data_IF_919024541863
#
_entry.id   IF_919024541863
#
_cell.length_a   1.000
_cell.length_b   1.000
_cell.length_c   1.000
_cell.angle_alpha   90.00
_cell.angle_beta   90.00
_cell.angle_gamma   90.00
#
_symmetry.space_group_name_H-M   'P 1'
#
loop_
_entity.id
_entity.type
_entity.pdbx_description
1 polymer ?
#
# COMPACT_ATOMS: atom_id res chain seq x y z
N UNK A 1 -46.57 -0.85 -12.70
CA UNK A 1 -47.17 0.35 -13.28
C UNK A 1 -47.56 1.41 -12.32
N UNK A 2 -47.51 2.76 -12.64
CA UNK A 2 -47.37 3.75 -11.56
C UNK A 2 -48.90 4.46 -11.91
N UNK A 3 -49.85 4.08 -10.74
CA UNK A 3 -51.02 4.53 -11.31
C UNK A 3 -50.93 6.30 -10.83
N UNK A 4 -51.36 6.99 -11.30
CA UNK A 4 -51.45 8.35 -11.05
C UNK A 4 -50.43 9.17 -10.18
N UNK A 5 -49.81 9.19 -9.99
CA UNK A 5 -48.24 10.17 -9.79
C UNK A 5 -48.15 11.01 -7.91
N UNK A 6 -48.89 10.04 -7.30
CA UNK A 6 -49.03 10.09 -6.04
C UNK A 6 -48.04 9.85 -5.53
N UNK A 7 -46.91 10.47 -4.55
CA UNK A 7 -46.39 10.07 -3.64
C UNK A 7 -46.63 9.09 -2.43
N UNK A 8 -46.31 7.95 -2.45
CA UNK A 8 -46.66 6.66 -1.98
C UNK A 8 -45.83 6.69 -0.14
N UNK A 9 -46.55 6.65 1.07
CA UNK A 9 -45.92 6.50 2.25
C UNK A 9 -45.73 8.27 2.91
N UNK A 10 -46.28 9.25 2.25
CA UNK A 10 -46.17 10.54 2.73
C UNK A 10 -46.05 11.23 3.81
N UNK A 11 -46.16 9.81 5.26
CA UNK A 11 -46.11 9.58 6.50
C UNK A 11 -44.83 10.61 7.12
N UNK A 12 -44.71 11.69 7.82
CA UNK A 12 -43.00 12.35 8.37
C UNK A 12 -43.10 11.61 9.36
N UNK A 13 -43.95 10.24 10.11
CA UNK A 13 -43.39 10.05 11.54
C UNK A 13 -42.97 8.53 10.88
N UNK A 14 -41.38 8.28 11.11
CA UNK A 14 -40.82 7.40 10.57
C UNK A 14 -41.20 5.87 11.61
N UNK A 15 -42.34 5.70 12.26
CA UNK A 15 -42.23 4.94 13.21
C UNK A 15 -44.17 4.48 13.11
N UNK A 16 -44.88 5.18 12.51
CA UNK A 16 -45.80 5.12 12.05
C UNK A 16 -46.29 4.53 10.99
N UNK A 17 -46.61 3.17 10.85
CA UNK A 17 -46.89 1.97 9.55
C UNK A 17 -48.39 1.90 9.11
N UNK A 18 -49.25 2.81 9.88
CA UNK A 18 -50.75 2.72 9.48
C UNK A 18 -51.14 3.95 7.74
N UNK A 19 -51.31 2.92 6.84
CA UNK A 19 -51.15 3.87 5.56
C UNK A 19 -50.32 3.68 4.67
N UNK A 20 -49.32 3.12 5.20
CA UNK A 20 -47.77 2.76 4.43
C UNK A 20 -47.95 1.87 3.47
N UNK A 21 -48.10 1.80 2.51
CA UNK A 21 -47.67 1.09 1.05
C UNK A 21 -46.42 0.86 0.89
N UNK A 22 -45.72 -0.28 1.36
CA UNK A 22 -44.61 -0.75 1.06
C UNK A 22 -44.63 -1.15 -0.16
N UNK A 23 -43.73 -0.03 -0.88
CA UNK A 23 -42.90 -0.21 -2.12
C UNK A 23 -41.79 0.10 -1.99
N UNK A 24 -40.95 -1.48 -2.48
CA UNK A 24 -39.72 -1.82 -2.99
C UNK A 24 -39.32 -3.03 -1.64
N UNK A 25 -39.76 -3.91 -2.03
CA UNK A 25 -39.08 -5.39 -1.76
C UNK A 25 -39.88 -6.53 -2.39
N UNK A 26 -38.62 -7.26 -3.02
CA UNK A 26 -39.33 -8.48 -3.87
C UNK A 26 -39.67 -9.07 -3.45
N UNK A 27 -41.45 -9.07 -3.46
CA UNK A 27 -42.20 -9.82 -3.58
C UNK A 27 -43.14 -10.07 -4.23
N UNK A 28 -42.80 -11.41 -4.88
CA UNK A 28 -43.94 -12.39 -5.63
C UNK A 28 -45.08 -13.09 -5.19
N UNK A 29 -46.32 -12.33 -5.33
CA UNK A 29 -47.50 -13.06 -5.07
C UNK A 29 -47.78 -13.46 -5.94
N UNK A 30 -47.92 -14.98 -5.78
CA UNK A 30 -48.19 -16.06 -6.97
C UNK A 30 -49.86 -16.15 -6.69
N UNK A 31 -50.66 -16.20 -7.83
CA UNK A 31 -51.98 -16.20 -7.95
C UNK A 31 -52.77 -17.60 -8.23
N UNK A 32 -51.37 -18.46 -9.15
CA UNK A 32 -51.76 -19.71 -9.47
C UNK A 32 -51.28 -20.76 -8.69
N UNK A 33 -50.02 -20.75 -8.28
CA UNK A 33 -49.29 -21.79 -7.18
C UNK A 33 -49.92 -21.66 -5.96
N UNK A 34 -51.15 -22.15 -5.65
CA UNK A 34 -51.76 -22.21 -4.36
C UNK A 34 -53.09 -22.41 -3.95
N UNK A 35 -53.98 -22.15 -5.18
CA UNK A 35 -55.32 -22.42 -5.50
C UNK A 35 -55.54 -23.98 -4.78
N UNK A 36 -56.30 -23.73 -3.07
CA UNK A 36 -56.79 -24.86 -2.73
C UNK A 36 -58.35 -24.90 -3.03
N UNK A 37 -59.21 -24.26 -3.76
CA UNK A 37 -60.51 -24.10 -4.11
C UNK A 37 -60.83 -22.82 -4.50
N UNK A 38 -62.18 -22.26 -6.18
CA UNK A 38 -61.86 -21.74 -6.69
C UNK A 38 -62.51 -20.29 -6.37
N UNK A 39 -62.86 -20.24 -4.71
CA UNK A 39 -63.33 -18.94 -4.37
C UNK A 39 -62.21 -18.64 -3.26
N UNK A 40 -61.14 -19.41 -3.16
CA UNK A 40 -59.82 -18.91 -2.05
C UNK A 40 -58.83 -18.46 -2.71
N UNK A 41 -58.76 -17.58 -1.93
CA UNK A 41 -57.53 -16.38 -2.12
C UNK A 41 -56.15 -16.88 -2.09
N UNK A 42 -55.16 -16.33 -2.61
CA UNK A 42 -53.54 -16.72 -2.72
C UNK A 42 -53.58 -17.52 -1.26
N UNK A 43 -52.87 -18.75 -1.51
CA UNK A 43 -52.15 -19.36 -0.28
C UNK A 43 -50.38 -18.89 0.12
N UNK A 44 -49.84 -18.61 -0.79
CA UNK A 44 -48.12 -18.70 -0.06
C UNK A 44 -48.20 -17.41 -0.78
N UNK A 45 -46.98 -16.40 -0.31
CA UNK A 45 -46.22 -15.36 -0.54
C UNK A 45 -44.88 -15.77 -0.78
N UNK A 46 -44.28 -15.14 -1.98
CA UNK A 46 -42.45 -15.22 -2.26
C UNK A 46 -42.19 -14.27 -1.57
N UNK A 47 -41.43 -14.57 -0.54
CA UNK A 47 -40.54 -13.57 0.25
C UNK A 47 -38.77 -13.68 -0.52
N UNK A 48 -37.97 -12.59 -0.83
CA UNK A 48 -36.73 -12.56 -1.72
C UNK A 48 -36.13 -12.82 -0.42
N UNK A 49 -34.52 -13.79 -0.80
CA UNK A 49 -33.66 -14.09 0.89
C UNK A 49 -32.51 -13.93 0.38
N UNK A 50 -32.05 -14.28 -0.61
CA UNK A 50 -30.95 -14.21 -0.69
C UNK A 50 -30.72 -13.61 -2.60
N UNK A 51 -29.73 -12.23 -2.46
CA UNK A 51 -29.54 -11.48 -3.81
C UNK A 51 -28.10 -11.82 -4.22
N UNK A 52 -27.66 -12.16 -5.07
CA UNK A 52 -26.37 -12.51 -5.93
C UNK A 52 -26.26 -11.78 -6.65
N UNK A 53 -25.11 -10.69 -7.08
CA UNK A 53 -24.85 -9.74 -7.98
C UNK A 53 -23.64 -10.57 -8.13
N UNK A 54 -23.07 -11.31 -9.58
CA UNK A 54 -21.83 -11.38 -10.71
C UNK A 54 -21.61 -10.90 -11.01
N UNK A 55 -20.34 -9.87 -11.18
CA UNK A 55 -19.82 -9.11 -11.77
C UNK A 55 -18.47 -9.78 -12.51
N UNK A 56 -18.44 -9.83 -13.49
CA UNK A 56 -17.45 -10.39 -14.56
C UNK A 56 -16.34 -9.36 -15.27
N UNK A 57 -15.27 -9.38 -15.31
CA UNK A 57 -14.49 -8.39 -15.77
C UNK A 57 -14.69 -9.48 -17.24
N UNK A 58 -14.19 -8.29 -18.35
CA UNK A 58 -14.28 -9.10 -19.83
C UNK A 58 -12.55 -9.94 -20.14
N UNK A 59 -12.58 -11.70 -20.43
CA UNK A 59 -11.18 -12.21 -20.60
C UNK A 59 -10.32 -11.81 -22.20
N UNK A 60 -11.51 -10.72 -23.02
CA UNK A 60 -10.55 -10.08 -24.05
C UNK A 60 -10.74 -8.67 -24.12
N UNK A 61 -11.07 -7.66 -23.23
CA UNK A 61 -10.49 -6.61 -22.98
C UNK A 61 -10.72 -5.55 -22.04
N UNK A 62 -9.59 -4.85 -21.25
CA UNK A 62 -9.44 -4.97 -19.69
C UNK A 62 -10.67 -3.60 -19.00
N UNK A 63 -10.92 -2.96 -20.23
CA UNK A 63 -11.98 -2.05 -20.01
C UNK A 63 -13.97 -2.15 -19.90
N UNK A 64 -13.83 -3.90 -20.22
CA UNK A 64 -15.22 -3.65 -20.22
C UNK A 64 -15.40 -4.77 -19.05
N UNK A 65 -16.71 -4.91 -18.84
CA UNK A 65 -16.94 -5.84 -17.68
C UNK A 65 -18.39 -6.57 -18.26
N UNK A 66 -18.57 -7.87 -18.03
CA UNK A 66 -19.51 -8.44 -18.81
C UNK A 66 -20.77 -8.44 -18.61
N UNK A 67 -21.86 -8.25 -18.91
CA UNK A 67 -23.42 -7.63 -18.46
C UNK A 67 -23.28 -8.85 -16.71
N UNK A 68 -23.74 -7.71 -15.67
CA UNK A 68 -23.80 -8.59 -14.63
C UNK A 68 -25.34 -9.12 -14.25
N UNK A 69 -25.38 -10.93 -13.99
CA UNK A 69 -26.35 -11.61 -13.87
C UNK A 69 -26.69 -11.34 -12.13
N UNK A 70 -28.18 -11.18 -12.01
CA UNK A 70 -28.31 -11.19 -10.52
C UNK A 70 -29.30 -12.32 -10.67
N UNK A 71 -28.77 -12.97 -9.37
CA UNK A 71 -29.72 -13.98 -9.04
C UNK A 71 -30.62 -13.77 -8.15
N UNK A 72 -32.13 -14.13 -8.13
CA UNK A 72 -32.55 -13.81 -6.89
C UNK A 72 -33.11 -15.00 -6.05
N UNK A 73 -32.88 -15.21 -4.79
CA UNK A 73 -33.62 -16.43 -4.65
C UNK A 73 -34.50 -16.01 -3.59
N UNK A 74 -35.93 -16.75 -4.01
CA UNK A 74 -37.34 -16.42 -2.99
C UNK A 74 -37.63 -17.44 -2.51
N UNK A 75 -37.96 -17.17 -1.31
CA UNK A 75 -38.52 -18.27 -0.17
C UNK A 75 -39.92 -17.86 0.13
N UNK A 76 -40.74 -19.49 0.43
CA UNK A 76 -42.03 -19.25 0.38
C UNK A 76 -42.69 -19.06 1.86
N UNK A 77 -43.79 -18.55 1.44
CA UNK A 77 -44.57 -18.46 2.71
C UNK A 77 -46.01 -19.00 2.76
N UNK A 78 -46.73 -19.16 3.67
CA UNK A 78 -47.68 -20.00 3.37
C UNK A 78 -48.88 -18.29 4.32
N UNK A 79 -49.99 -17.67 3.76
CA UNK A 79 -50.50 -16.53 4.45
C UNK A 79 -50.94 -16.87 5.50
N UNK A 80 -51.27 -18.28 6.04
CA UNK A 80 -51.39 -18.79 7.49
C UNK A 80 -51.05 -18.69 8.40
N UNK A 81 -49.30 -18.58 7.99
CA UNK A 81 -48.22 -18.43 9.15
C UNK A 81 -47.93 -17.02 9.39
N UNK A 82 -48.66 -15.63 8.92
CA UNK A 82 -48.17 -14.29 8.76
C UNK A 82 -48.83 -13.80 10.05
N UNK A 83 -48.11 -13.17 11.32
CA UNK A 83 -48.74 -12.61 12.28
C UNK A 83 -48.06 -11.48 12.88
N UNK A 84 -48.73 -10.34 12.98
CA UNK A 84 -47.73 -9.47 13.15
C UNK A 84 -47.44 -9.38 14.73
N UNK A 85 -47.26 -10.56 15.81
CA UNK A 85 -46.60 -10.40 16.62
C UNK A 85 -45.76 -11.96 16.64
N UNK A 86 -45.23 -12.45 15.23
CA UNK A 86 -44.14 -13.30 15.20
C UNK A 86 -42.99 -12.43 14.78
N UNK A 87 -41.95 -13.27 15.78
CA UNK A 87 -41.15 -12.75 15.79
C UNK A 87 -39.84 -14.26 15.50
N UNK A 88 -40.39 -14.84 15.05
CA UNK A 88 -39.42 -15.90 14.56
C UNK A 88 -38.31 -16.15 13.38
N UNK A 89 -36.83 -16.61 13.44
CA UNK A 89 -36.57 -16.03 12.67
C UNK A 89 -36.46 -16.12 10.89
N UNK A 90 -38.16 -16.41 11.12
CA UNK A 90 -38.69 -16.34 9.89
C UNK A 90 -39.57 -15.35 9.71
N UNK A 91 -40.19 -14.72 10.72
CA UNK A 91 -40.56 -12.90 10.61
C UNK A 91 -40.11 -11.88 9.81
N UNK A 92 -38.42 -12.14 10.36
CA UNK A 92 -37.64 -10.92 9.84
C UNK A 92 -36.47 -11.99 8.83
N UNK A 93 -37.10 -12.51 7.68
CA UNK A 93 -36.06 -12.81 6.81
C UNK A 93 -35.22 -12.18 6.47
N UNK A 94 -33.91 -12.99 6.73
CA UNK A 94 -32.61 -11.84 6.78
C UNK A 94 -31.92 -12.51 5.43
N UNK A 95 -32.04 -10.96 4.86
CA UNK A 95 -31.33 -10.69 3.47
C UNK A 95 -30.01 -10.39 3.50
N UNK A 96 -29.40 -11.30 2.73
CA UNK A 96 -28.34 -11.45 2.17
C UNK A 96 -28.11 -10.80 0.85
N UNK A 97 -27.44 -10.08 0.67
CA UNK A 97 -26.67 -9.68 -0.51
C UNK A 97 -25.53 -9.82 -0.63
N UNK A 98 -24.90 -10.30 -1.68
CA UNK A 98 -23.42 -10.88 -1.87
C UNK A 98 -22.94 -10.03 -3.17
N UNK A 99 -22.06 -9.29 -3.25
CA UNK A 99 -21.55 -9.34 -4.63
C UNK A 99 -20.32 -10.17 -5.24
N UNK A 100 -20.16 -10.96 -6.02
CA UNK A 100 -19.01 -11.88 -6.52
C UNK A 100 -18.75 -11.26 -7.51
N UNK A 101 -17.20 -10.31 -7.60
CA UNK A 101 -16.56 -10.22 -8.59
C UNK A 101 -15.32 -11.17 -8.80
N UNK A 102 -15.68 -11.31 -10.18
CA UNK A 102 -14.32 -12.42 -10.97
C UNK A 102 -13.51 -11.97 -11.98
N UNK A 103 -12.19 -11.77 -11.70
CA UNK A 103 -11.27 -11.44 -12.71
C UNK A 103 -10.48 -12.67 -12.68
N UNK A 104 -9.66 -12.09 -13.62
CA UNK A 104 -8.10 -13.24 -13.90
C UNK A 104 -7.02 -12.25 -13.31
N UNK A 105 -6.16 -13.25 -12.63
CA UNK A 105 -5.05 -12.41 -11.27
C UNK A 105 -3.97 -12.27 -11.94
N UNK A 106 -3.68 -12.88 -13.12
CA UNK A 106 -2.49 -12.93 -13.91
C UNK A 106 -1.58 -11.71 -13.86
N UNK A 107 -1.80 -11.04 -14.52
CA UNK A 107 -0.99 -9.12 -14.47
C UNK A 107 -0.83 -8.41 -13.59
N UNK A 108 -1.94 -8.88 -12.14
CA UNK A 108 -1.77 -8.69 -10.67
C UNK A 108 -0.89 -9.20 -10.31
N UNK A 109 -0.58 -10.97 -10.22
CA UNK A 109 0.14 -11.48 -10.04
C UNK A 109 2.01 -11.12 -10.84
N UNK A 110 2.10 -10.53 -11.73
CA UNK A 110 3.30 -10.09 -12.78
C UNK A 110 3.40 -8.82 -12.14
N UNK A 111 2.89 -7.99 -11.64
CA UNK A 111 3.16 -6.24 -10.93
C UNK A 111 3.14 -6.80 -9.78
N UNK A 112 2.85 -7.49 -9.28
CA UNK A 112 3.49 -8.49 -7.38
C UNK A 112 4.36 -8.63 -7.59
N UNK A 113 5.00 -9.59 -8.22
CA UNK A 113 6.45 -10.23 -8.62
C UNK A 113 7.45 -9.29 -9.32
N UNK A 114 7.37 -8.17 -9.60
CA UNK A 114 7.95 -7.52 -10.34
C UNK A 114 8.52 -6.48 -9.28
N UNK A 115 7.10 -5.96 -8.59
CA UNK A 115 7.57 -4.99 -7.36
C UNK A 115 8.19 -6.00 -5.89
N UNK A 116 7.55 -7.17 -5.70
CA UNK A 116 8.56 -7.67 -5.03
C UNK A 116 10.19 -8.22 -5.04
N UNK A 117 10.66 -8.27 -6.54
CA UNK A 117 11.65 -8.47 -7.10
C UNK A 117 12.86 -7.18 -6.57
N UNK A 118 12.18 -5.97 -6.88
CA UNK A 118 12.53 -4.51 -6.89
C UNK A 118 12.34 -4.59 -5.01
N UNK A 119 11.75 -5.15 -4.04
CA UNK A 119 11.93 -4.77 -3.01
C UNK A 119 12.91 -5.51 -2.55
N UNK A 120 13.39 -7.19 -3.01
CA UNK A 120 14.23 -7.81 -2.34
C UNK A 120 16.02 -7.04 -3.01
N UNK A 121 16.06 -6.72 -4.20
CA UNK A 121 17.02 -6.24 -5.06
C UNK A 121 17.56 -5.34 -4.04
N UNK A 122 16.34 -4.14 -3.55
CA UNK A 122 16.49 -2.99 -2.44
C UNK A 122 17.21 -3.29 -1.32
N UNK A 123 16.26 -4.41 -0.52
CA UNK A 123 17.33 -5.61 0.66
C UNK A 123 18.32 -5.38 0.60
N UNK A 124 18.96 -6.49 -0.63
CA UNK A 124 20.19 -6.65 -0.67
C UNK A 124 21.23 -5.24 -0.87
N UNK A 125 20.91 -4.50 -1.22
CA UNK A 125 22.04 -3.02 -1.64
C UNK A 125 21.67 -2.60 -0.68
N UNK A 126 21.07 -2.71 0.67
CA UNK A 126 20.74 -1.98 1.95
C UNK A 126 21.81 -2.69 2.96
N UNK A 127 21.77 -4.46 2.25
CA UNK A 127 22.72 -5.23 3.49
C UNK A 127 23.81 -5.13 3.00
N UNK A 128 24.59 -4.38 1.73
CA UNK A 128 25.90 -4.39 0.91
C UNK A 128 26.26 -3.20 2.16
N UNK A 129 25.46 -2.02 2.07
CA UNK A 129 25.63 -0.47 2.55
C UNK A 129 26.26 -0.72 3.89
N UNK A 130 25.77 -1.77 4.01
CA UNK A 130 25.76 -2.18 5.94
C UNK A 130 27.70 -2.85 6.00
N UNK A 131 27.33 -3.99 5.36
CA UNK A 131 27.97 -4.69 5.43
C UNK A 131 30.05 -4.32 4.72
N UNK A 132 29.90 -3.52 3.25
CA UNK A 132 31.02 -2.91 3.36
C UNK A 132 31.57 -2.25 3.96
N UNK A 133 30.98 -0.88 5.26
CA UNK A 133 31.85 -0.72 5.93
C UNK A 133 31.84 -1.22 7.13
N UNK A 134 31.62 -1.76 7.60
CA UNK A 134 32.13 -3.14 8.65
C UNK A 134 33.19 -4.21 8.39
N UNK A 135 32.99 -4.67 6.99
CA UNK A 135 34.41 -5.01 6.55
C UNK A 135 35.73 -4.32 6.81
N UNK A 136 35.21 -3.02 5.69
CA UNK A 136 36.73 -2.42 5.45
C UNK A 136 37.10 -2.08 7.10
N UNK A 137 36.23 -1.20 7.88
CA UNK A 137 36.81 -0.85 9.13
C UNK A 137 37.54 -2.32 9.86
N UNK A 138 37.06 -3.13 9.77
CA UNK A 138 37.82 -4.53 10.11
C UNK A 138 38.50 -4.72 9.87
N UNK A 139 38.75 -5.28 8.81
CA UNK A 139 40.22 -5.39 7.61
C UNK A 139 41.21 -4.06 8.19
N UNK A 140 40.75 -2.58 8.05
CA UNK A 140 41.67 -2.11 8.35
C UNK A 140 42.14 -2.13 10.14
N UNK A 141 41.48 -2.03 10.76
CA UNK A 141 41.80 -2.17 12.42
C UNK A 141 42.71 -3.72 12.53
N UNK A 142 42.58 -4.90 11.70
CA UNK A 142 43.01 -5.98 11.72
C UNK A 142 44.65 -5.67 11.12
N UNK A 143 45.06 -4.50 9.96
CA UNK A 143 45.55 -4.48 9.21
C UNK A 143 46.92 -3.45 10.23
N UNK A 144 46.01 -2.53 11.15
CA UNK A 144 46.58 -1.70 11.92
C UNK A 144 47.07 -2.34 13.20
N UNK A 145 46.60 -3.56 13.59
CA UNK A 145 46.96 -4.38 14.78
C UNK A 145 48.65 -5.17 14.12
N UNK A 146 48.29 -5.79 12.91
CA UNK A 146 49.54 -5.93 12.09
C UNK A 146 51.07 -5.45 12.41
N UNK A 147 50.32 -3.97 11.73
CA UNK A 147 51.39 -3.24 11.29
C UNK A 147 52.17 -2.59 12.71
N UNK A 148 51.25 -2.52 13.95
CA UNK A 148 51.84 -1.96 14.95
C UNK A 148 52.81 -2.81 15.70
N UNK A 149 52.19 -4.02 15.86
CA UNK A 149 52.66 -5.43 16.42
C UNK A 149 53.42 -6.15 16.08
N UNK A 150 53.69 -5.96 14.88
CA UNK A 150 54.76 -6.87 14.24
C UNK A 150 56.30 -6.21 13.86
N UNK A 151 55.96 -4.63 13.68
CA UNK A 151 56.82 -3.66 13.62
C UNK A 151 57.80 -2.80 14.71
N UNK A 152 56.52 -2.77 15.80
CA UNK A 152 57.10 -3.01 17.53
C UNK A 152 57.40 -3.71 18.17
N UNK A 153 58.01 -4.84 17.63
CA UNK A 153 58.55 -6.68 18.49
C UNK A 153 59.73 -6.58 18.53
N UNK A 154 60.51 -6.74 19.74
CA UNK A 154 61.76 -6.73 19.49
C UNK A 154 62.23 -8.24 19.97
N UNK A 155 61.46 -9.15 20.17
CA UNK A 155 61.26 -10.36 20.10
C UNK A 155 60.37 -10.56 19.50
N UNK A 156 60.51 -11.97 18.42
CA UNK A 156 59.34 -12.17 17.81
C UNK A 156 58.24 -13.18 18.50
N UNK A 157 56.89 -12.63 18.58
CA UNK A 157 55.64 -12.91 19.25
C UNK A 157 54.71 -13.64 18.17
N UNK A 158 54.43 -12.26 17.27
CA UNK A 158 53.66 -12.51 16.46
C UNK A 158 53.91 -12.71 14.90
N UNK A 159 53.63 -13.94 14.34
CA UNK A 159 54.24 -13.91 12.71
C UNK A 159 53.30 -13.13 11.73
N UNK A 160 53.44 -12.14 10.91
CA UNK A 160 52.48 -11.80 10.04
C UNK A 160 51.97 -13.53 9.16
N UNK A 161 50.70 -12.84 8.72
CA UNK A 161 49.81 -14.07 8.15
C UNK A 161 50.45 -14.49 6.86
N UNK A 162 51.30 -15.46 7.05
CA UNK A 162 52.06 -15.78 5.79
C UNK A 162 51.76 -17.12 4.84
N UNK A 163 50.67 -17.85 5.52
CA UNK A 163 50.31 -19.22 4.47
C UNK A 163 49.33 -18.18 3.75
N UNK A 164 49.55 -18.75 2.60
CA UNK A 164 48.76 -19.01 1.40
C UNK A 164 46.93 -18.70 1.87
N UNK A 165 46.52 -19.65 2.18
CA UNK A 165 45.41 -19.68 2.66
C UNK A 165 44.91 -17.77 3.82
N UNK A 166 45.61 -17.87 4.58
CA UNK A 166 45.54 -16.28 4.96
C UNK A 166 45.12 -15.51 4.48
N UNK A 167 46.22 -15.33 3.48
CA UNK A 167 46.56 -14.05 2.21
C UNK A 167 44.88 -14.35 1.62
N UNK A 168 44.60 -14.98 1.40
CA UNK A 168 43.46 -15.75 0.10
C UNK A 168 42.41 -15.04 0.80
N UNK A 169 42.07 -15.39 2.28
CA UNK A 169 40.47 -14.93 3.11
C UNK A 169 40.97 -13.10 3.47
N UNK A 170 41.50 -12.93 3.62
CA UNK A 170 42.20 -11.22 3.81
C UNK A 170 41.84 -10.54 1.76
N UNK A 171 41.89 -11.43 1.13
CA UNK A 171 42.14 -10.88 -0.09
C UNK A 171 40.49 -11.09 -0.86
N UNK A 172 39.89 -12.08 0.27
CA UNK A 172 38.73 -12.51 -0.08
C UNK A 172 37.64 -11.59 0.15
N UNK A 173 37.71 -11.16 1.71
CA UNK A 173 36.95 -10.22 2.18
C UNK A 173 36.83 -8.94 2.09
N UNK A 174 38.43 -8.40 1.98
CA UNK A 174 38.42 -7.04 0.55
C UNK A 174 37.85 -6.81 -0.20
N UNK A 175 38.08 -8.01 -0.82
CA UNK A 175 36.85 -7.82 -2.55
C UNK A 175 35.57 -8.32 -2.66
N UNK A 176 35.14 -8.87 -1.76
CA UNK A 176 33.59 -8.89 -1.06
C UNK A 176 32.83 -7.64 -0.26
N UNK A 177 34.24 -6.95 0.39
CA UNK A 177 33.55 -5.58 0.72
C UNK A 177 33.83 -4.26 -0.54
N UNK A 178 35.03 -4.29 -1.24
CA UNK A 178 34.91 -3.23 -2.72
C UNK A 178 33.31 -3.97 -3.16
N UNK A 179 33.28 -4.91 -3.89
CA UNK A 179 32.02 -5.45 -4.57
C UNK A 179 30.47 -4.51 -3.90
N UNK A 180 30.56 -4.94 -2.41
CA UNK A 180 29.70 -4.09 -1.59
C UNK A 180 29.23 -2.63 -1.96
N UNK A 181 30.72 -2.52 -1.42
CA UNK A 181 30.60 -1.11 -1.41
C UNK A 181 30.47 -0.28 -3.36
N UNK A 182 30.67 -0.96 -4.10
CA UNK A 182 30.48 -0.57 -5.43
C UNK A 182 29.00 -0.45 -5.44
N UNK A 183 28.41 -1.89 -5.41
CA UNK A 183 27.06 -1.90 -5.27
C UNK A 183 26.13 -1.03 -4.87
N UNK A 184 26.14 -0.65 -3.35
CA UNK A 184 25.41 0.44 -2.74
C UNK A 184 25.83 1.96 -3.13
N UNK A 185 26.48 1.85 -3.62
CA UNK A 185 26.82 3.53 -4.37
C UNK A 185 26.06 3.73 -5.59
N UNK A 186 26.66 2.74 -6.68
CA UNK A 186 26.22 2.40 -7.61
C UNK A 186 24.24 2.61 -7.98
N UNK A 187 23.83 1.91 -6.87
CA UNK A 187 22.26 1.94 -6.20
C UNK A 187 21.83 3.22 -5.97
N UNK A 188 23.04 4.42 -5.00
CA UNK A 188 22.67 5.69 -4.30
C UNK A 188 22.34 6.66 -5.22
N UNK A 189 23.71 6.44 -6.85
CA UNK A 189 24.09 6.80 -8.16
C UNK A 189 22.46 7.11 -8.83
N UNK A 190 21.91 5.54 -9.17
CA UNK A 190 21.12 5.43 -9.71
C UNK A 190 19.58 6.00 -9.19
N UNK A 191 19.04 6.11 -7.97
CA UNK A 191 18.41 6.40 -7.48
C UNK A 191 18.12 8.44 -7.30
N UNK A 192 19.61 8.57 -7.59
CA UNK A 192 20.08 10.11 -7.33
C UNK A 192 19.64 10.99 -8.84
N UNK A 193 20.00 9.62 -9.97
CA UNK A 193 19.70 10.35 -11.44
C UNK A 193 18.28 10.03 -11.73
N UNK A 194 17.90 9.07 -11.16
CA UNK A 194 16.20 9.02 -11.39
C UNK A 194 15.06 9.93 -10.87
N UNK A 195 15.43 10.74 -9.94
CA UNK A 195 14.48 11.79 -9.09
C UNK A 195 14.83 12.66 -10.08
N UNK A 196 13.79 13.41 -10.49
CA UNK A 196 13.68 14.78 -11.35
C UNK A 196 13.90 15.89 -10.35
N UNK A 197 14.91 16.58 -10.19
CA UNK A 197 15.06 17.81 -9.27
C UNK A 197 15.49 19.22 -10.11
N UNK A 198 14.23 19.74 -9.42
CA UNK A 198 13.45 21.24 -10.27
C UNK A 198 14.22 22.51 -9.34
N UNK A 199 15.18 22.97 -9.61
CA UNK A 199 16.00 23.61 -9.17
C UNK A 199 14.99 25.32 -9.73
N UNK A 200 14.23 26.20 -8.53
CA UNK A 200 14.04 27.44 -8.86
C UNK A 200 14.41 28.53 -8.44
N UNK A 201 15.73 29.00 -9.18
CA UNK A 201 15.91 30.61 -8.95
C UNK A 201 14.86 31.44 -8.70
N UNK A 202 14.42 31.93 -8.13
CA UNK A 202 13.40 33.34 -8.30
C UNK A 202 14.00 34.78 -7.68
N UNK A 203 15.11 34.49 -7.62
CA UNK A 203 16.06 35.54 -7.40
C UNK A 203 16.52 36.46 -8.80
N UNK A 204 16.13 37.76 -8.70
CA UNK A 204 16.34 38.96 -9.54
C UNK A 204 17.70 39.08 -9.96
N UNK A 205 18.38 39.33 -10.99
CA UNK A 205 19.68 39.94 -10.88
C UNK A 205 19.52 41.32 -10.79
N UNK A 206 20.21 42.10 -9.28
CA UNK A 206 20.36 43.12 -9.07
C UNK A 206 21.17 43.57 -9.64
N UNK A 207 21.07 44.32 -10.85
CA UNK A 207 22.27 45.42 -11.25
C UNK A 207 22.20 45.48 -13.18
N UNK A 208 21.99 46.91 -13.33
CA UNK A 208 21.97 46.79 -14.70
C UNK A 208 23.08 47.23 -15.12
N UNK A 209 23.83 46.78 -16.07
CA UNK A 209 25.10 46.91 -16.57
C UNK A 209 24.26 48.08 -17.73
N UNK A 210 24.91 49.18 -17.60
CA UNK A 210 24.15 50.88 -18.32
C UNK A 210 25.82 50.37 -19.64
N UNK A 211 25.20 49.75 -20.87
CA UNK A 211 26.23 49.69 -22.24
C UNK A 211 26.41 51.09 -22.11
N UNK A 212 27.48 51.84 -22.16
CA UNK A 212 27.53 53.00 -22.45
C UNK A 212 26.78 53.52 -23.51
N UNK A 213 25.62 54.65 -23.42
CA UNK A 213 24.83 55.23 -24.72
C UNK A 213 23.83 54.93 -24.68
N UNK A 214 22.97 55.89 -24.28
CA UNK A 214 21.63 56.55 -24.76
C UNK A 214 20.57 56.05 -24.83
N UNK A 215 20.54 54.85 -25.56
CA UNK A 215 19.64 53.82 -26.00
C UNK A 215 19.09 53.10 -24.97
N UNK A 216 17.21 53.20 -24.54
CA UNK A 216 16.27 51.74 -23.82
C UNK A 216 16.17 50.98 -24.40
N UNK A 217 16.24 51.17 -25.71
CA UNK A 217 16.12 49.58 -26.26
C UNK A 217 16.93 48.08 -25.79
N UNK A 218 18.60 48.66 -25.50
CA UNK A 218 19.60 48.00 -25.46
C UNK A 218 19.99 47.55 -23.58
N UNK A 219 18.92 47.16 -23.01
CA UNK A 219 18.81 46.98 -21.78
C UNK A 219 19.44 45.36 -21.24
N UNK A 220 20.68 45.42 -21.27
CA UNK A 220 20.30 44.21 -20.74
C UNK A 220 20.55 43.72 -19.44
N UNK A 221 19.90 42.66 -18.97
CA UNK A 221 19.92 42.16 -17.55
C UNK A 221 21.27 41.26 -17.07
N UNK A 222 21.73 41.78 -16.17
CA UNK A 222 23.01 41.24 -15.73
C UNK A 222 22.73 39.48 -15.31
N UNK A 223 23.62 39.01 -16.07
CA UNK A 223 23.64 37.65 -16.04
C UNK A 223 23.56 37.23 -14.69
N UNK A 224 22.65 36.25 -14.30
CA UNK A 224 22.68 35.77 -12.94
C UNK A 224 24.10 34.75 -11.99
N UNK A 225 24.78 35.28 -11.45
CA UNK A 225 26.14 35.10 -11.10
C UNK A 225 26.30 32.82 -10.67
N UNK A 226 27.02 32.43 -11.41
CA UNK A 226 26.75 30.32 -11.59
C UNK A 226 26.70 29.89 -10.22
N UNK A 227 28.21 30.91 -8.92
CA UNK A 227 28.05 30.98 -7.87
C UNK A 227 26.83 30.56 -6.93
N UNK A 228 25.30 31.00 -7.53
CA UNK A 228 24.43 30.51 -7.04
C UNK A 228 24.14 29.44 -6.86
N UNK A 229 24.31 28.94 -7.93
CA UNK A 229 23.52 27.65 -8.11
C UNK A 229 24.39 26.42 -7.96
N UNK A 230 25.80 26.89 -7.99
CA UNK A 230 26.70 26.37 -6.92
C UNK A 230 26.14 25.73 -5.69
N UNK A 231 26.30 26.96 -4.95
CA UNK A 231 26.19 26.95 -3.24
C UNK A 231 24.40 26.21 -3.03
N UNK A 232 23.39 26.59 -3.85
CA UNK A 232 22.32 25.68 -3.89
C UNK A 232 22.57 24.51 -4.15
N UNK A 233 23.55 23.65 -5.22
CA UNK A 233 23.69 22.38 -5.29
C UNK A 233 24.57 21.91 -4.20
N UNK A 234 25.21 22.61 -3.35
CA UNK A 234 25.82 22.24 -2.32
C UNK A 234 24.96 21.88 -1.13
N UNK A 235 23.80 23.36 -0.52
CA UNK A 235 22.72 23.07 -0.06
C UNK A 235 22.23 21.47 -0.01
N UNK A 236 21.50 21.50 -1.08
CA UNK A 236 21.06 19.97 -1.82
C UNK A 236 21.48 19.07 -1.35
N UNK A 237 23.27 18.95 -1.94
CA UNK A 237 23.76 17.32 -1.50
C UNK A 237 23.83 17.36 0.12
N UNK A 238 24.36 18.64 0.62
CA UNK A 238 23.97 17.99 2.40
C UNK A 238 22.78 17.90 3.09
N UNK A 239 21.42 18.44 2.44
CA UNK A 239 20.53 17.42 2.88
C UNK A 239 19.98 16.02 2.38
N UNK A 240 21.11 15.88 1.72
CA UNK A 240 20.64 14.22 1.06
C UNK A 240 21.43 13.65 2.27
N UNK A 241 22.51 13.98 3.01
CA UNK A 241 23.20 13.32 3.77
C UNK A 241 22.51 13.23 5.47
N UNK A 242 21.70 13.98 5.98
CA UNK A 242 20.96 14.20 7.12
C UNK A 242 19.15 14.41 6.58
N UNK A 243 18.45 13.24 6.49
CA UNK A 243 16.95 13.13 6.83
C UNK A 243 16.93 13.62 7.94
N UNK A 244 16.26 14.53 8.30
CA UNK A 244 15.15 14.95 9.79
C UNK A 244 13.90 13.74 9.56
N UNK A 245 14.32 13.19 10.63
CA UNK A 245 13.21 11.75 11.04
C UNK A 245 12.89 12.10 12.16
N UNK A 246 11.64 12.25 12.37
CA UNK A 246 10.75 12.41 13.62
C UNK A 246 10.92 10.93 14.45
N UNK A 247 12.13 10.77 15.01
CA UNK A 247 11.85 8.97 15.85
C UNK A 247 10.58 9.10 16.80
N UNK A 248 10.70 9.83 17.36
CA UNK A 248 9.11 9.95 18.59
C UNK A 248 7.87 9.29 17.83
N UNK A 249 7.59 10.03 16.32
CA UNK A 249 6.28 9.72 15.54
C UNK A 249 6.36 8.77 14.82
N UNK A 250 7.58 8.14 14.82
CA UNK A 250 8.09 7.43 14.04
C UNK A 250 7.76 5.76 14.66
N UNK A 251 8.04 5.76 15.80
CA UNK A 251 7.98 5.01 17.19
C UNK A 251 6.55 4.79 17.40
N UNK A 252 5.99 5.81 17.29
CA UNK A 252 4.39 6.08 18.43
C UNK A 252 3.78 6.04 16.66
N UNK A 253 4.02 6.13 14.90
CA UNK A 253 2.97 5.22 14.15
C UNK A 253 3.33 3.13 14.48
N UNK A 254 4.39 2.98 14.87
CA UNK A 254 5.17 1.76 15.08
C UNK A 254 3.98 1.17 16.09
N UNK A 255 4.22 2.02 17.20
CA UNK A 255 3.45 1.03 18.08
C UNK A 255 1.84 0.90 17.78
N UNK A 256 0.94 2.09 17.14
CA UNK A 256 -0.35 2.03 16.79
C UNK A 256 -0.72 0.92 15.67
N UNK A 257 0.65 0.75 14.88
CA UNK A 257 0.07 -0.58 14.07
C UNK A 257 0.40 -1.97 14.80
N UNK A 258 1.79 -1.99 15.89
CA UNK A 258 1.61 -2.96 16.37
C UNK A 258 0.69 -3.30 17.53
N UNK A 259 0.56 -2.35 18.21
CA UNK A 259 -0.33 -2.55 19.42
C UNK A 259 -1.58 -1.99 19.09
N UNK A 260 -2.44 -0.85 18.05
CA UNK A 260 -3.28 -0.98 17.58
C UNK A 260 -4.27 -1.68 17.06
N UNK A 261 -3.30 -2.00 15.73
CA UNK A 261 -3.98 -2.99 15.10
C UNK A 261 -3.78 -4.68 15.00
N UNK A 262 -3.22 -5.05 17.06
CA UNK A 262 -2.86 -6.35 17.57
C UNK A 262 -1.97 -7.06 16.59
N UNK A 263 -1.17 -6.40 15.78
CA UNK A 263 -0.41 -7.03 14.74
C UNK A 263 0.71 -7.67 15.13
N UNK A 264 1.20 -7.18 16.59
CA UNK A 264 2.34 -7.27 17.21
C UNK A 264 2.60 -8.97 17.70
N UNK A 265 2.07 -9.79 17.38
CA UNK A 265 2.23 -11.56 17.62
C UNK A 265 1.89 -12.15 16.36
N UNK A 266 1.59 -11.20 15.24
CA UNK A 266 1.54 -12.17 14.12
C UNK A 266 2.55 -12.77 13.11
N UNK A 267 3.78 -12.80 14.10
CA UNK A 267 5.07 -13.56 13.49
C UNK A 267 5.25 -14.55 14.65
N UNK A 268 4.43 -14.85 15.73
CA UNK A 268 4.36 -15.94 16.11
C UNK A 268 3.32 -17.49 15.68
N UNK A 269 4.26 -18.78 15.77
CA UNK A 269 3.80 -20.02 14.98
C UNK A 269 2.89 -20.59 15.89
N UNK A 270 1.66 -20.15 16.81
CA UNK A 270 1.01 -20.45 17.35
C UNK A 270 -0.58 -20.67 16.28
N UNK A 271 -0.76 -21.86 15.63
CA UNK A 271 -1.91 -21.96 14.95
C UNK A 271 -3.43 -21.73 16.01
N UNK A 272 -3.97 -20.86 15.57
CA UNK A 272 -5.48 -20.62 16.72
C UNK A 272 -5.28 -18.99 17.52
N UNK A 273 -6.41 -18.67 16.74
CA UNK A 273 -5.88 -17.00 17.24
C UNK A 273 -6.56 -16.17 18.39
N UNK A 274 -6.22 -16.97 19.88
CA UNK A 274 -7.26 -16.68 21.04
C UNK A 274 -6.13 -15.58 21.14
N UNK A 275 -6.40 -13.87 21.48
CA UNK A 275 -5.95 -12.79 21.93
C UNK A 275 -6.10 -12.92 23.67
N UNK A 276 -4.50 -13.27 24.02
CA UNK A 276 -4.43 -13.27 25.82
C UNK A 276 -4.61 -11.92 25.59
N UNK A 277 -5.98 -11.28 26.44
CA UNK A 277 -5.92 -9.92 27.18
C UNK A 277 -4.84 -9.91 28.23
N UNK A 278 -3.56 -9.63 27.70
CA UNK A 278 -2.64 -9.15 28.82
C UNK A 278 -3.13 -8.20 29.49
N UNK A 279 -2.90 -8.38 30.98
CA UNK A 279 -3.39 -7.66 31.90
C UNK A 279 -1.82 -5.84 31.88
#
# INVERSE_FOLDING_TARGET
>A
MLSGGRKINANPNALEFTGNRFVRRGFIVDSVSGIQSSSAGTGIVRVLSDVRIWLRKSPTTDTQILLPILDLTYTERTLSSLSPTDTSAFSSPTFTFTAIYIMDLRDFYDVVKTLFAMYVLRCITLVCGVLSPLFATFLLALSLYFFFFYKNQDVVKIFLPSSEDDRGYFLAVLFVSLVCSALYITQRLYDQCTNPVFFIDWEKSWGRVSAGGGDEEGRKEVPVSVWRMIFICNVWSEIQIYRPTNIPFTLLMMYVILSGFKVKYAASPKPGGELEEGN
#
